data_IF_869191574052
#
_entry.id   IF_869191574052
#
_cell.length_a   1.000
_cell.length_b   1.000
_cell.length_c   1.000
_cell.angle_alpha   90.00
_cell.angle_beta   90.00
_cell.angle_gamma   90.00
#
_symmetry.space_group_name_H-M   'P 1'
#
loop_
_entity.id
_entity.type
_entity.pdbx_description
1 polymer ?
#
# COMPACT_ATOMS: atom_id res chain seq x y z
N UNK A 1 10.52 -0.71 8.60
CA UNK A 1 8.98 0.37 7.61
C UNK A 1 8.04 -0.73 7.72
N UNK A 2 6.95 0.44 7.68
CA UNK A 2 5.51 -0.42 7.62
C UNK A 2 4.75 0.18 6.11
N UNK A 3 3.65 -0.58 5.37
CA UNK A 3 2.91 0.22 4.58
C UNK A 3 2.37 0.81 4.95
N UNK A 4 1.96 2.60 4.66
CA UNK A 4 1.11 3.28 4.94
C UNK A 4 0.43 4.12 3.83
N UNK A 5 0.80 3.54 2.95
CA UNK A 5 0.16 4.35 1.39
C UNK A 5 0.19 3.79 0.20
N UNK A 6 -0.98 3.39 -0.73
CA UNK A 6 -0.70 3.01 -2.04
C UNK A 6 -1.59 3.70 -3.32
N UNK A 7 -0.91 4.08 -4.10
CA UNK A 7 -1.82 4.74 -5.48
C UNK A 7 -0.74 4.13 -6.36
N UNK A 8 -1.88 3.92 -7.33
CA UNK A 8 -1.45 3.23 -8.33
C UNK A 8 -0.80 1.81 -8.30
N UNK A 9 0.31 1.51 -9.11
CA UNK A 9 1.84 0.51 -9.09
C UNK A 9 2.49 1.65 -7.62
N UNK A 10 2.03 2.10 -6.84
CA UNK A 10 3.19 2.51 -5.45
C UNK A 10 2.64 2.48 -4.64
N UNK A 11 3.42 2.29 -3.59
CA UNK A 11 3.37 1.66 -2.05
C UNK A 11 4.39 2.04 -1.35
N UNK A 12 4.12 2.84 -0.26
CA UNK A 12 4.86 3.81 0.68
C UNK A 12 4.95 3.30 1.76
N UNK A 13 5.94 3.24 2.06
CA UNK A 13 6.51 2.24 3.68
C UNK A 13 6.85 3.96 4.88
N UNK A 14 6.36 3.95 6.04
CA UNK A 14 7.09 4.93 6.95
C UNK A 14 7.46 4.07 8.19
N UNK A 15 8.47 5.03 8.78
CA UNK A 15 9.21 4.25 9.78
C UNK A 15 8.58 4.90 11.28
N UNK A 16 7.64 5.64 11.61
CA UNK A 16 6.47 6.05 12.04
C UNK A 16 5.21 5.28 12.47
N UNK A 17 5.19 5.03 13.27
CA UNK A 17 3.71 4.48 13.81
C UNK A 17 2.49 5.13 13.02
N UNK A 18 1.34 4.31 12.47
CA UNK A 18 0.46 4.83 11.40
C UNK A 18 -0.56 6.23 11.68
N UNK A 19 -0.33 5.71 12.93
CA UNK A 19 -1.25 6.79 13.89
C UNK A 19 -0.35 8.34 14.19
N UNK A 20 0.83 8.72 13.36
CA UNK A 20 1.62 9.48 13.75
C UNK A 20 1.92 9.81 12.35
N UNK A 21 1.79 9.11 10.96
CA UNK A 21 2.13 9.38 9.59
C UNK A 21 0.88 10.11 9.02
N UNK A 22 1.17 11.28 8.55
CA UNK A 22 0.45 12.32 7.58
C UNK A 22 0.62 11.80 5.93
N UNK A 23 -0.44 11.94 5.05
CA UNK A 23 0.00 13.18 3.78
C UNK A 23 -1.68 13.94 4.18
N UNK A 24 -1.38 14.59 2.24
CA UNK A 24 -2.76 15.43 1.90
C UNK A 24 -4.04 14.90 1.53
N UNK A 25 -4.92 15.39 2.62
CA UNK A 25 -6.54 14.54 2.36
C UNK A 25 -6.69 13.34 3.02
N UNK A 26 -5.92 13.04 4.17
CA UNK A 26 -5.62 11.15 4.97
C UNK A 26 -7.51 11.03 4.77
N UNK A 27 -7.97 11.72 5.36
CA UNK A 27 -9.54 11.76 6.00
C UNK A 27 -10.34 11.93 5.13
N UNK A 28 -10.02 12.15 3.88
CA UNK A 28 -11.25 12.68 3.13
C UNK A 28 -11.41 11.18 2.20
N UNK A 29 -12.65 11.16 1.79
CA UNK A 29 -13.24 9.73 1.08
C UNK A 29 -14.01 11.06 -0.37
N UNK A 30 -13.98 10.16 -1.70
CA UNK A 30 -12.20 8.52 -1.36
C UNK A 30 -11.33 9.29 -1.48
N UNK A 31 -10.40 8.19 -0.96
CA UNK A 31 -9.27 8.39 -1.05
C UNK A 31 -8.25 8.50 -1.62
N UNK A 32 -9.11 7.74 -3.07
CA UNK A 32 -8.28 8.03 -4.82
C UNK A 32 -8.07 9.40 -5.12
N UNK A 33 -9.36 9.85 -5.46
CA UNK A 33 -9.25 11.13 -5.47
C UNK A 33 -9.16 12.41 -4.89
N UNK A 34 -8.54 12.57 -3.81
CA UNK A 34 -8.27 13.37 -3.17
C UNK A 34 -6.76 13.48 -2.41
N UNK A 35 -6.86 11.94 -1.70
CA UNK A 35 -5.47 11.58 -0.97
C UNK A 35 -4.05 12.35 -1.40
N UNK A 36 -3.17 12.59 -1.27
CA UNK A 36 -1.54 13.12 -1.48
C UNK A 36 -0.88 11.91 -1.21
N UNK A 37 0.35 11.75 -1.14
CA UNK A 37 1.31 11.24 -0.98
C UNK A 37 1.85 11.16 0.38
N UNK A 38 2.56 10.19 1.59
CA UNK A 38 2.92 10.80 2.49
C UNK A 38 4.05 11.75 2.35
N UNK A 39 4.40 12.93 3.41
CA UNK A 39 5.10 13.46 3.38
C UNK A 39 5.50 13.08 4.91
N UNK A 40 7.48 14.16 4.74
CA UNK A 40 8.05 13.93 6.31
C UNK A 40 9.51 13.30 6.08
N UNK A 41 10.06 13.00 6.74
CA UNK A 41 11.26 11.88 7.04
C UNK A 41 10.90 10.74 7.38
N UNK A 42 11.93 9.59 6.97
CA UNK A 42 11.33 8.23 7.03
C UNK A 42 10.38 7.46 6.11
N UNK A 43 10.26 7.72 4.67
CA UNK A 43 9.31 7.77 3.90
C UNK A 43 9.79 6.88 2.71
N UNK A 44 9.72 5.25 2.56
CA UNK A 44 10.47 4.38 1.55
C UNK A 44 9.30 4.29 0.39
N UNK A 45 9.82 4.54 -0.69
CA UNK A 45 8.78 4.54 -2.22
C UNK A 45 9.11 3.03 -3.10
N UNK A 46 8.29 2.35 -3.56
CA UNK A 46 8.38 1.63 -4.08
C UNK A 46 7.60 1.00 -5.32
N UNK A 47 7.84 0.91 -6.21
CA UNK A 47 7.11 0.26 -7.06
C UNK A 47 6.83 -1.18 -7.07
N UNK A 48 5.60 -1.71 -7.44
CA UNK A 48 5.30 -2.91 -7.70
C UNK A 48 4.24 -3.40 -8.99
N UNK A 49 4.00 -4.31 -9.68
CA UNK A 49 3.39 -4.85 -10.32
C UNK A 49 2.81 -6.23 -10.17
N UNK A 50 1.81 -6.71 -10.88
CA UNK A 50 1.44 -7.90 -10.69
C UNK A 50 -0.53 -7.56 -10.47
N UNK A 51 -1.00 -9.39 -10.16
CA UNK A 51 -2.87 -8.82 -10.40
C UNK A 51 -3.02 -8.52 -8.55
N UNK A 52 -2.33 -7.42 -8.64
CA UNK A 52 -3.44 -6.75 -7.62
C UNK A 52 -4.08 -5.65 -7.39
N UNK A 53 -5.21 -5.38 -6.72
CA UNK A 53 -6.01 -4.70 -6.79
C UNK A 53 -6.13 -3.27 -5.29
N UNK A 54 -5.52 -1.91 -5.80
CA UNK A 54 -6.41 -1.21 -4.82
C UNK A 54 -7.88 -1.16 -4.61
N UNK A 55 -8.25 -0.34 -2.95
CA UNK A 55 -9.67 -0.09 -2.70
C UNK A 55 -10.43 0.73 -3.92
N UNK A 56 -9.99 1.66 -4.32
CA UNK A 56 -10.73 1.99 -5.44
C UNK A 56 -10.87 1.52 -6.57
N UNK A 57 -10.02 0.38 -6.74
CA UNK A 57 -10.44 -0.21 -7.97
C UNK A 57 -11.35 -1.40 -8.28
N UNK A 58 -12.37 -1.86 -7.39
CA UNK A 58 -13.47 -2.21 -7.35
C UNK A 58 -14.87 -1.82 -7.43
N UNK A 59 -14.83 0.15 -7.66
CA UNK A 59 -15.53 0.51 -7.66
C UNK A 59 -15.63 1.68 -8.48
N UNK A 60 -16.56 2.68 -8.10
CA UNK A 60 -16.26 3.82 -9.33
C UNK A 60 -15.39 4.65 -8.45
N UNK A 61 -15.70 4.81 -6.63
CA UNK A 61 -15.37 6.04 -5.93
C UNK A 61 -15.32 4.71 -4.21
N UNK A 62 -14.25 4.66 -3.63
CA UNK A 62 -14.11 3.85 -2.80
C UNK A 62 -14.31 4.48 -1.91
N UNK A 63 -15.18 3.93 -0.04
CA UNK A 63 -15.79 4.40 0.56
C UNK A 63 -14.81 4.62 1.97
N UNK A 64 -13.98 4.87 1.59
CA UNK A 64 -12.55 4.49 2.85
C UNK A 64 -11.89 5.72 1.89
N UNK A 65 -11.09 6.55 3.18
CA UNK A 65 -10.06 7.48 3.65
C UNK A 65 -8.98 6.49 3.74
N UNK A 66 -7.77 7.52 3.63
CA UNK A 66 -6.12 6.43 4.40
C UNK A 66 -6.42 6.53 5.28
N UNK A 67 -6.88 7.31 6.36
CA UNK A 67 -7.05 7.33 7.76
C UNK A 67 -7.98 5.84 8.06
N UNK A 68 -9.17 5.41 7.77
CA UNK A 68 -10.08 4.52 7.63
C UNK A 68 -8.90 3.27 7.08
N UNK A 69 -8.33 3.09 5.83
CA UNK A 69 -7.79 2.02 5.17
C UNK A 69 -6.51 1.60 6.91
N UNK A 70 -5.58 2.45 7.11
CA UNK A 70 -4.67 2.65 8.64
C UNK A 70 -5.35 2.08 8.95
N UNK A 71 -6.29 2.43 9.67
CA UNK A 71 -7.03 1.56 10.87
C UNK A 71 -7.49 0.73 10.46
N UNK A 72 -7.38 -0.41 9.66
CA UNK A 72 -7.61 -1.82 8.86
C UNK A 72 -9.13 -1.76 8.71
N UNK A 73 -9.73 -0.99 7.94
CA UNK A 73 -10.94 -1.28 7.60
C UNK A 73 -11.13 -1.45 6.29
N UNK A 74 -10.23 -1.65 5.54
CA UNK A 74 -9.78 -2.66 4.33
C UNK A 74 -8.30 -2.50 3.76
N UNK A 75 -8.11 -3.98 3.34
CA UNK A 75 -6.55 -4.24 2.74
C UNK A 75 -6.06 -2.86 2.11
N UNK A 76 -5.06 -2.54 1.48
CA UNK A 76 -4.68 -1.57 0.69
C UNK A 76 -4.15 -2.29 -0.94
N UNK A 77 -4.44 -4.06 -0.94
CA UNK A 77 -3.86 -4.51 -1.78
C UNK A 77 -4.70 -6.18 -1.58
N UNK A 78 -5.45 -6.26 -2.76
CA UNK A 78 -5.42 -7.63 -2.76
C UNK A 78 -5.45 -8.41 -3.84
N UNK A 79 -4.99 -9.31 -4.10
CA UNK A 79 -5.01 -10.19 -5.45
C UNK A 79 -6.65 -10.16 -6.35
N UNK A 80 -6.46 -9.89 -7.61
CA UNK A 80 -7.86 -9.82 -8.69
C UNK A 80 -8.66 -11.06 -8.14
N UNK A 81 -9.97 -10.94 -8.69
CA UNK A 81 -10.73 -12.12 -8.19
C UNK A 81 -10.61 -13.39 -8.79
N UNK A 82 -10.12 -13.34 -10.38
CA UNK A 82 -9.65 -14.24 -11.21
C UNK A 82 -8.23 -14.62 -10.65
N UNK A 83 -7.82 -14.55 -9.98
CA UNK A 83 -6.53 -15.22 -9.52
C UNK A 83 -6.59 -16.07 -8.75
N UNK A 84 -5.64 -17.13 -8.85
CA UNK A 84 -6.29 -18.42 -8.13
C UNK A 84 -5.11 -18.46 -6.65
N UNK A 85 -4.33 -17.72 -6.36
CA UNK A 85 -3.90 -17.58 -4.66
C UNK A 85 -4.62 -16.23 -4.40
N UNK A 86 -5.06 -16.05 -3.28
CA UNK A 86 -5.93 -14.84 -2.60
C UNK A 86 -4.75 -14.49 -1.58
N UNK A 87 -4.03 -13.38 -2.09
CA UNK A 87 -3.47 -12.62 -0.90
C UNK A 87 -3.50 -11.11 -0.60
N UNK A 88 -3.77 -10.93 0.61
CA UNK A 88 -4.15 -9.54 1.56
C UNK A 88 -2.96 -8.93 2.03
N UNK A 89 -2.82 -7.74 1.41
CA UNK A 89 -2.16 -7.05 1.97
C UNK A 89 -2.81 -5.84 3.04
N UNK A 90 -2.95 -5.45 4.23
CA UNK A 90 -3.24 -4.72 5.14
C UNK A 90 -1.99 -3.56 5.14
N UNK A 91 -2.93 -2.12 5.76
CA UNK A 91 -1.72 -1.35 6.12
C UNK A 91 -1.07 -1.74 7.36
N UNK A 92 0.08 -1.46 7.46
CA UNK A 92 1.19 -1.70 8.60
C UNK A 92 2.19 -2.89 8.20
N UNK A 93 1.78 -3.50 7.31
CA UNK A 93 3.05 -4.52 6.36
C UNK A 93 4.11 -4.13 6.37
N UNK A 94 5.02 -4.94 7.12
CA UNK A 94 6.38 -4.81 6.80
C UNK A 94 6.78 -4.62 5.49
N UNK A 95 8.27 -3.93 5.00
CA UNK A 95 8.25 -3.94 3.81
C UNK A 95 9.10 -5.28 2.94
N UNK A 96 9.78 -6.02 3.97
CA UNK A 96 10.21 -7.17 3.39
C UNK A 96 8.64 -8.01 3.73
N UNK A 97 7.59 -8.39 4.36
CA UNK A 97 6.31 -8.99 4.06
C UNK A 97 5.30 -8.73 2.97
N UNK A 98 5.88 -7.52 2.44
CA UNK A 98 5.32 -6.72 1.27
C UNK A 98 5.91 -7.35 -0.19
N UNK A 99 7.25 -7.26 0.05
CA UNK A 99 7.98 -7.91 -0.67
C UNK A 99 7.23 -9.74 -1.33
N UNK A 100 7.54 -10.45 0.33
CA UNK A 100 6.84 -11.80 0.15
C UNK A 100 5.50 -11.68 -0.43
N UNK A 101 4.45 -11.04 -0.16
CA UNK A 101 3.06 -11.48 -0.11
C UNK A 101 2.91 -10.89 -1.61
N UNK A 102 3.38 -9.93 -2.12
CA UNK A 102 3.63 -9.25 -3.85
C UNK A 102 4.31 -10.84 -5.06
N UNK A 103 5.54 -11.33 -4.49
CA UNK A 103 5.59 -12.49 -5.05
C UNK A 103 4.52 -13.48 -4.94
N UNK A 104 4.01 -13.96 -3.93
CA UNK A 104 3.32 -14.88 -3.48
C UNK A 104 2.03 -14.84 -4.62
N UNK A 105 1.82 -13.33 -4.70
CA UNK A 105 0.27 -13.51 -5.11
C UNK A 105 0.84 -12.87 -6.49
N UNK A 106 2.25 -13.49 -7.17
CA UNK A 106 2.32 -13.37 -8.89
C UNK A 106 3.14 -12.37 -9.28
N UNK A 107 3.18 -11.40 -8.50
CA UNK A 107 3.76 -10.34 -8.77
C UNK A 107 5.54 -9.74 -8.54
N UNK A 108 5.89 -8.57 -8.71
CA UNK A 108 7.50 -8.34 -8.49
C UNK A 108 6.96 -6.69 -7.79
N UNK A 109 7.98 -6.25 -7.00
CA UNK A 109 8.49 -5.40 -6.54
C UNK A 109 10.06 -4.57 -7.11
N UNK A 110 9.37 -3.30 -7.49
CA UNK A 110 11.08 -2.48 -7.73
C UNK A 110 11.25 -1.41 -6.79
N UNK A 111 12.60 -1.61 -6.37
CA UNK A 111 13.31 -0.41 -5.76
C UNK A 111 14.20 0.12 -6.78
N UNK A 112 14.41 1.18 -5.91
CA UNK A 112 15.73 2.27 -6.64
C UNK A 112 17.04 1.92 -6.41
N UNK A 113 17.67 2.29 -6.77
CA UNK A 113 19.77 1.35 -7.04
C UNK A 113 20.12 1.49 -5.21
N UNK A 114 19.35 2.36 -4.43
CA UNK A 114 19.58 2.90 -2.99
C UNK A 114 18.51 2.19 -1.83
N UNK A 115 17.96 1.55 -2.49
CA UNK A 115 16.57 1.17 -1.66
C UNK A 115 17.41 -0.13 -1.13
N UNK A 116 17.91 -0.46 -0.37
CA UNK A 116 18.08 -1.88 0.64
C UNK A 116 17.10 -2.66 0.90
N UNK A 117 16.31 -3.57 0.31
CA UNK A 117 15.51 -4.73 0.24
C UNK A 117 16.38 -5.82 1.18
N UNK A 118 16.23 -5.81 2.22
CA UNK A 118 17.16 -7.22 2.64
C UNK A 118 16.06 -8.11 2.85
N UNK A 119 16.12 -9.18 1.98
CA UNK A 119 15.06 -10.63 1.77
C UNK A 119 15.79 -11.44 2.22
N UNK A 120 15.71 -11.55 3.39
CA UNK A 120 16.01 -12.84 5.14
C UNK A 120 15.83 -14.07 4.21
#
# INVERSE_FOLDING_TARGET
>A
MILCYCQDNWAYFTDKPLSEQCGDDWNDIPYEHNAGAPYGEGIVKVAWDGPFKLPGEHCINSSYSVDRINQGAVPWLVTASWHTEFVSIPAGTSLEDFCKLIQKGGGTVYHGPNTKVILG
#
